data_IF_868180952216
#
_entry.id   IF_868180952216
#
_cell.length_a   1.000
_cell.length_b   1.000
_cell.length_c   1.000
_cell.angle_alpha   90.00
_cell.angle_beta   90.00
_cell.angle_gamma   90.00
#
_symmetry.space_group_name_H-M   'P 1'
#
loop_
_entity.id
_entity.type
_entity.pdbx_description
1 polymer ?
#
# COMPACT_ATOMS: atom_id res chain seq x y z
N UNK A 1 -8.88 -2.19 10.77
CA UNK A 1 -9.44 -2.31 9.33
C UNK A 1 -8.44 -2.06 8.53
N UNK A 2 -7.48 -1.29 8.54
CA UNK A 2 -6.53 -1.12 7.69
C UNK A 2 -6.08 -2.56 6.79
N UNK A 3 -5.48 -2.91 7.90
CA UNK A 3 -4.55 -4.42 7.89
C UNK A 3 -4.83 -5.52 7.25
N UNK A 4 -6.49 -5.46 6.93
CA UNK A 4 -7.62 -6.55 6.85
C UNK A 4 -7.99 -6.32 5.31
N UNK A 5 -8.03 -5.16 4.60
CA UNK A 5 -8.19 -4.27 3.71
C UNK A 5 -7.86 -5.31 2.60
N UNK A 6 -6.59 -4.94 2.62
CA UNK A 6 -5.39 -5.45 1.42
C UNK A 6 -5.57 -6.80 1.42
N UNK A 7 -5.84 -7.82 2.54
CA UNK A 7 -6.01 -9.33 2.44
C UNK A 7 -7.52 -9.87 1.57
N UNK A 8 -8.54 -9.17 1.67
CA UNK A 8 -9.76 -9.62 1.27
C UNK A 8 -10.05 -9.48 -0.37
N UNK A 9 -10.41 -10.32 -0.72
CA UNK A 9 -10.86 -10.70 -2.32
C UNK A 9 -11.95 -9.18 -2.61
N UNK A 10 -12.09 -8.28 -3.74
CA UNK A 10 -13.17 -7.83 -3.79
C UNK A 10 -14.25 -7.92 -3.57
N UNK A 11 -14.77 -9.11 -4.06
CA UNK A 11 -16.10 -9.32 -3.92
C UNK A 11 -16.56 -9.66 -2.45
N UNK A 12 -15.56 -10.17 -1.62
CA UNK A 12 -15.83 -10.50 0.02
C UNK A 12 -15.70 -9.00 0.75
N UNK A 13 -15.28 -7.93 0.31
CA UNK A 13 -15.39 -6.67 0.96
C UNK A 13 -16.51 -6.31 1.13
N UNK A 14 -18.00 -6.48 0.39
CA UNK A 14 -18.89 -6.01 0.47
C UNK A 14 -20.13 -6.73 1.86
N UNK A 15 -19.33 -7.98 1.64
CA UNK A 15 -19.96 -8.60 3.15
C UNK A 15 -19.37 -8.63 4.01
N UNK A 16 -18.14 -8.07 4.22
CA UNK A 16 -17.21 -7.80 5.09
C UNK A 16 -17.77 -6.59 5.88
N UNK A 17 -18.18 -5.55 5.26
CA UNK A 17 -18.46 -4.53 5.41
C UNK A 17 -19.66 -4.55 5.99
N UNK A 18 -20.79 -5.50 5.36
CA UNK A 18 -22.02 -5.58 6.07
C UNK A 18 -22.22 -6.16 7.57
N UNK A 19 -20.88 -7.38 7.42
CA UNK A 19 -21.13 -7.86 9.03
C UNK A 19 -20.39 -6.54 10.19
N UNK A 20 -19.71 -5.91 9.58
CA UNK A 20 -19.08 -5.01 10.06
C UNK A 20 -20.01 -3.94 10.89
N UNK A 21 -21.07 -3.26 9.67
CA UNK A 21 -21.71 -2.64 10.56
C UNK A 21 -22.83 -3.22 10.97
N UNK A 22 -23.16 -4.68 10.84
CA UNK A 22 -24.16 -5.02 11.80
C UNK A 22 -23.87 -4.91 12.84
N UNK A 23 -22.36 -5.83 13.51
CA UNK A 23 -22.08 -5.68 14.65
C UNK A 23 -21.39 -4.54 15.19
N UNK A 24 -21.10 -3.10 14.81
CA UNK A 24 -20.36 -1.84 14.97
C UNK A 24 -21.36 -0.92 14.71
N UNK A 25 -22.94 -0.26 14.66
CA UNK A 25 -23.43 -0.12 14.22
C UNK A 25 -22.91 1.76 14.48
N UNK A 26 -22.78 2.51 13.49
CA UNK A 26 -22.61 3.88 13.53
C UNK A 26 -20.67 4.41 13.85
N UNK A 27 -19.96 3.58 14.34
CA UNK A 27 -18.79 3.51 14.60
C UNK A 27 -17.77 3.43 12.55
N UNK A 28 -17.71 4.95 12.24
CA UNK A 28 -16.82 4.72 11.13
C UNK A 28 -15.44 5.51 11.00
N UNK A 29 -14.43 4.65 12.10
CA UNK A 29 -13.32 5.37 11.91
C UNK A 29 -12.24 5.65 10.69
N UNK A 30 -12.10 7.38 10.95
CA UNK A 30 -11.23 8.00 9.62
C UNK A 30 -10.21 7.05 8.82
N UNK A 31 -9.74 6.70 8.12
CA UNK A 31 -8.46 6.26 7.32
C UNK A 31 -7.30 6.93 7.30
N UNK A 32 -6.34 6.56 8.60
CA UNK A 32 -5.34 7.04 8.68
C UNK A 32 -4.44 7.07 7.48
N UNK A 33 -4.40 8.69 7.08
CA UNK A 33 -3.65 9.00 5.82
C UNK A 33 -2.21 9.71 6.02
N UNK A 34 -1.38 8.70 5.58
CA UNK A 34 -0.07 10.17 5.61
C UNK A 34 0.31 10.52 4.12
N UNK A 35 -0.42 11.81 4.25
CA UNK A 35 0.16 12.65 2.73
C UNK A 35 1.47 12.50 2.27
N UNK A 36 2.47 12.83 3.66
CA UNK A 36 3.68 12.63 2.84
C UNK A 36 4.25 11.26 2.40
N UNK A 37 3.78 10.48 2.38
CA UNK A 37 4.05 9.31 2.08
C UNK A 37 3.32 9.57 0.70
N UNK A 38 2.16 9.44 0.56
CA UNK A 38 1.41 9.70 -1.07
C UNK A 38 1.93 10.38 -2.22
N UNK A 39 2.57 11.83 -1.71
CA UNK A 39 2.91 12.40 -2.34
C UNK A 39 4.58 12.06 -2.86
N UNK A 40 5.36 11.20 -2.12
CA UNK A 40 6.70 10.86 -2.39
C UNK A 40 6.75 9.32 -3.17
N UNK A 41 5.57 8.62 -3.09
CA UNK A 41 4.95 7.55 -3.91
C UNK A 41 4.29 7.73 -5.36
N UNK A 42 3.82 9.17 -5.56
CA UNK A 42 3.94 9.57 -6.58
C UNK A 42 5.12 10.12 -7.24
N UNK A 43 6.10 11.16 -6.47
CA UNK A 43 7.29 11.33 -7.14
C UNK A 43 7.97 10.43 -7.92
N UNK A 44 8.25 8.94 -7.23
CA UNK A 44 8.81 8.32 -7.85
C UNK A 44 8.29 7.22 -8.47
N UNK A 45 6.83 7.24 -8.52
CA UNK A 45 6.31 6.60 -9.78
C UNK A 45 6.77 7.40 -10.91
N UNK A 46 6.55 8.58 -11.14
CA UNK A 46 6.65 9.34 -12.47
C UNK A 46 8.27 9.44 -12.21
N UNK A 47 9.36 9.46 -11.41
CA UNK A 47 10.93 9.52 -12.10
C UNK A 47 11.17 7.76 -12.30
N UNK A 48 10.13 6.64 -11.95
CA UNK A 48 10.26 5.27 -12.54
C UNK A 48 9.96 5.49 -13.73
N UNK A 49 9.26 6.64 -14.56
CA UNK A 49 8.57 6.19 -15.37
C UNK A 49 7.12 5.56 -15.75
N UNK A 50 6.91 5.54 -14.42
CA UNK A 50 5.42 4.66 -14.54
C UNK A 50 4.14 5.49 -14.40
N UNK A 51 2.94 5.35 -14.86
CA UNK A 51 1.83 6.33 -14.73
C UNK A 51 1.01 5.94 -13.04
N UNK A 52 1.37 7.34 -12.45
CA UNK A 52 0.90 7.36 -11.10
C UNK A 52 -0.58 6.92 -11.07
N UNK A 53 -1.08 5.52 -11.24
CA UNK A 53 -2.33 5.33 -10.98
C UNK A 53 -3.20 4.84 -9.39
N UNK A 54 -4.31 5.41 -9.45
CA UNK A 54 -4.64 5.69 -7.54
C UNK A 54 -4.67 4.18 -7.50
N UNK A 55 -5.11 3.23 -7.83
CA UNK A 55 -5.10 1.93 -6.94
C UNK A 55 -3.38 1.14 -7.38
N UNK A 56 -2.82 1.96 -7.70
CA UNK A 56 -1.40 1.49 -7.59
C UNK A 56 -0.24 1.98 -6.66
N UNK A 57 -0.89 3.49 -5.85
CA UNK A 57 -0.73 4.12 -5.32
C UNK A 57 -1.06 3.53 -3.46
N UNK A 58 -2.03 3.47 -3.93
CA UNK A 58 -2.85 2.95 -2.89
C UNK A 58 -2.34 1.51 -2.24
N UNK A 59 -2.22 0.47 -3.54
CA UNK A 59 -1.38 -0.70 -3.01
C UNK A 59 0.39 -0.47 -2.46
N UNK A 60 1.03 0.74 -3.23
CA UNK A 60 2.25 1.02 -2.30
C UNK A 60 2.38 1.03 -0.87
N UNK A 61 0.79 2.01 -0.69
CA UNK A 61 0.63 2.93 0.91
C UNK A 61 0.49 1.23 1.92
N UNK A 62 -0.36 0.65 1.30
CA UNK A 62 -0.76 -0.74 1.89
C UNK A 62 -0.05 -1.51 2.13
N UNK A 63 1.76 -1.60 1.27
CA UNK A 63 2.42 -2.36 1.59
C UNK A 63 2.96 -2.06 2.74
N UNK A 64 3.45 -0.60 2.92
CA UNK A 64 4.12 0.33 3.72
C UNK A 64 3.58 0.34 5.40
N UNK A 65 2.04 0.22 5.19
CA UNK A 65 1.28 -0.01 6.64
C UNK A 65 1.60 -1.17 7.01
N UNK A 66 1.72 -2.36 6.35
CA UNK A 66 1.85 -3.90 6.74
C UNK A 66 2.98 -3.91 6.68
N UNK A 67 4.09 -3.58 6.15
CA UNK A 67 5.71 -3.55 6.84
C UNK A 67 6.09 -3.24 7.89
N UNK A 68 4.96 -1.63 8.12
CA UNK A 68 5.34 -1.28 9.86
C UNK A 68 4.78 -2.19 11.35
N UNK A 69 3.82 -3.24 10.47
CA UNK A 69 3.38 -3.85 11.82
C UNK A 69 4.13 -5.78 11.29
N UNK A 70 4.15 -5.79 10.26
CA UNK A 70 5.16 -7.37 10.07
C UNK A 70 6.22 -7.13 9.39
N UNK A 71 7.21 -8.03 9.88
CA UNK A 71 8.33 -8.18 9.42
C UNK A 71 8.72 -8.80 7.78
N UNK A 72 7.46 -9.59 7.67
CA UNK A 72 6.98 -10.32 6.37
C UNK A 72 5.99 -10.06 5.80
N UNK A 73 6.20 -9.49 4.61
CA UNK A 73 4.38 -9.54 3.81
C UNK A 73 4.60 -9.68 2.31
N UNK A 74 3.76 -10.76 1.55
CA UNK A 74 4.14 -11.12 0.53
C UNK A 74 2.93 -10.22 -0.47
N UNK A 75 3.38 -9.74 -1.67
CA UNK A 75 2.76 -8.85 -2.60
C UNK A 75 2.05 -10.35 -3.55
N UNK A 76 0.92 -10.76 -3.36
CA UNK A 76 0.06 -11.53 -4.58
C UNK A 76 -0.22 -10.90 -5.78
N UNK A 77 -0.67 -11.67 -7.00
CA UNK A 77 -1.18 -11.27 -8.31
C UNK A 77 -0.56 -12.25 -9.15
N UNK A 78 -1.22 -12.05 -10.59
CA UNK A 78 -0.38 -12.50 -11.91
C UNK A 78 0.25 -12.36 -12.33
N UNK A 79 1.14 -13.04 -13.21
CA UNK A 79 2.43 -12.38 -13.79
C UNK A 79 2.44 -11.12 -14.62
N UNK A 80 2.92 -10.24 -14.52
CA UNK A 80 2.59 -8.96 -15.31
C UNK A 80 2.23 -7.53 -14.60
N UNK A 81 1.46 -8.02 -13.59
CA UNK A 81 0.63 -7.48 -12.58
C UNK A 81 1.56 -5.90 -11.77
N UNK A 82 2.35 -5.86 -12.18
CA UNK A 82 3.37 -4.83 -11.54
C UNK A 82 3.67 -5.13 -9.91
N UNK A 83 3.78 -5.71 -9.44
CA UNK A 83 4.29 -6.41 -8.14
C UNK A 83 5.61 -6.01 -7.57
N UNK A 84 6.52 -6.36 -9.21
CA UNK A 84 8.15 -5.91 -8.88
C UNK A 84 8.27 -4.47 -9.00
N UNK A 85 7.49 -3.73 -9.74
CA UNK A 85 7.47 -1.98 -9.57
C UNK A 85 6.60 -1.84 -8.36
N UNK A 86 5.97 -2.48 -7.25
CA UNK A 86 5.31 -2.26 -6.63
C UNK A 86 6.17 -1.75 -5.29
N UNK A 87 7.10 -3.15 -5.19
CA UNK A 87 7.96 -2.63 -3.88
C UNK A 87 9.18 -1.62 -4.28
N UNK A 88 9.93 -1.95 -5.70
CA UNK A 88 10.58 -0.89 -6.12
C UNK A 88 10.38 0.67 -6.07
N UNK A 89 9.15 1.14 -6.45
CA UNK A 89 8.55 2.02 -6.10
C UNK A 89 8.42 2.83 -4.88
N UNK A 90 7.84 1.70 -4.13
CA UNK A 90 8.14 2.22 -2.51
C UNK A 90 9.23 2.52 -1.86
N UNK A 91 10.45 1.39 -1.95
CA UNK A 91 11.78 1.83 -1.73
C UNK A 91 12.13 3.21 -2.37
N UNK A 92 12.14 3.75 -3.67
CA UNK A 92 12.74 5.07 -3.94
C UNK A 92 11.65 5.76 -3.71
N UNK A 93 10.17 5.76 -2.92
CA UNK A 93 9.96 6.74 -2.09
C UNK A 93 10.65 6.99 -0.24
N UNK A 94 10.73 5.75 0.57
CA UNK A 94 11.32 5.81 1.27
C UNK A 94 12.38 6.60 1.40
N UNK A 95 13.46 6.15 -0.22
CA UNK A 95 14.66 7.26 -0.46
C UNK A 95 14.61 8.85 -0.33
N UNK A 96 13.29 9.00 -1.04
CA UNK A 96 12.91 10.23 -0.92
C UNK A 96 12.70 10.89 0.46
N UNK A 97 11.85 10.24 1.46
CA UNK A 97 11.89 10.77 2.57
C UNK A 97 12.81 10.84 3.10
N UNK A 98 13.66 9.85 3.45
CA UNK A 98 14.49 9.49 4.34
C UNK A 98 16.25 9.32 3.63
N UNK A 99 17.01 10.47 3.32
CA UNK A 99 17.87 9.44 2.18
C UNK A 99 19.40 9.39 3.39
N UNK A 100 18.91 9.00 4.34
CA UNK A 100 19.68 8.28 5.04
C UNK A 100 19.75 7.11 5.51
N UNK A 101 18.69 6.46 5.03
CA UNK A 101 18.25 4.61 5.48
C UNK A 101 18.86 4.05 3.67
N UNK A 102 19.53 4.06 3.96
CA UNK A 102 20.20 3.33 2.38
C UNK A 102 19.57 1.61 2.27
N UNK A 103 18.24 1.44 2.06
CA UNK A 103 18.03 -0.20 1.66
C UNK A 103 18.90 -0.36 0.25
N UNK A 104 20.13 -1.32 0.59
CA UNK A 104 20.87 -1.86 -0.33
C UNK A 104 20.35 -2.83 -1.04
N UNK A 105 20.30 -2.58 -2.09
CA UNK A 105 19.05 -3.90 -2.93
C UNK A 105 20.55 -4.77 -3.41
N UNK A 106 20.55 -5.75 -2.82
CA UNK A 106 21.19 -6.63 -3.02
C UNK A 106 21.04 -7.07 -4.42
N UNK A 107 22.19 -7.04 -5.16
CA UNK A 107 21.56 -7.93 -6.90
C UNK A 107 21.86 -9.16 -7.20
#
# INVERSE_FOLDING_TARGET
RDSNIPKIVKEDQVVFQGLLNDLFPGIDPPRKRDPTLEDAIIKACEESGNWPDEDFCLKCVQLEELLAIRHCVFVMGPAGAGKSQCWQTLAKARKIMDPQNLITTIR
#
